data_IF_795140550170
#
_entry.id   IF_795140550170
#
_cell.length_a   1.000
_cell.length_b   1.000
_cell.length_c   1.000
_cell.angle_alpha   90.00
_cell.angle_beta   90.00
_cell.angle_gamma   90.00
#
_symmetry.space_group_name_H-M   'P 1'
#
loop_
_entity.id
_entity.type
_entity.pdbx_description
1 polymer ?
#
# COMPACT_ATOMS: atom_id res chain seq x y z
N UNK A 1 -16.36 -5.89 -23.64
CA UNK A 1 -16.12 -4.54 -23.20
C UNK A 1 -15.31 -4.62 -21.59
N UNK A 2 -16.31 -5.79 -20.75
CA UNK A 2 -16.02 -5.88 -19.30
C UNK A 2 -14.41 -6.02 -19.09
N UNK A 3 -14.10 -7.36 -19.70
CA UNK A 3 -13.05 -7.94 -19.99
C UNK A 3 -11.67 -7.19 -19.82
N UNK A 4 -11.16 -6.58 -20.96
CA UNK A 4 -10.89 -5.25 -21.33
C UNK A 4 -10.46 -4.47 -20.17
N UNK A 5 -11.64 -3.56 -19.35
CA UNK A 5 -11.46 -2.96 -18.62
C UNK A 5 -11.10 -3.52 -17.61
N UNK A 6 -11.51 -4.64 -17.06
CA UNK A 6 -10.90 -5.51 -15.98
C UNK A 6 -9.54 -5.67 -15.50
N UNK A 7 -8.54 -5.80 -16.95
CA UNK A 7 -7.14 -6.28 -17.06
C UNK A 7 -6.39 -4.50 -17.18
N UNK A 8 -7.42 -3.12 -18.16
CA UNK A 8 -6.26 -2.25 -17.69
C UNK A 8 -6.37 -1.65 -16.41
N UNK A 9 -7.40 -2.21 -15.46
CA UNK A 9 -7.54 -1.41 -14.60
C UNK A 9 -6.60 -2.77 -13.13
N UNK A 10 -6.42 -3.63 -13.19
CA UNK A 10 -5.31 -4.27 -13.06
C UNK A 10 -4.10 -4.15 -13.05
N UNK A 11 -3.70 -3.65 -14.36
CA UNK A 11 -2.28 -3.03 -14.69
C UNK A 11 -2.30 -1.26 -14.00
N UNK A 12 -3.23 -1.23 -14.14
CA UNK A 12 -3.41 0.60 -13.19
C UNK A 12 -2.75 0.30 -12.01
N UNK A 13 -3.63 -0.72 -11.18
CA UNK A 13 -3.34 -0.93 -9.67
C UNK A 13 -1.89 -1.37 -9.68
N UNK A 14 -1.34 -2.06 -10.26
CA UNK A 14 -0.05 -2.45 -10.05
C UNK A 14 1.24 -1.52 -10.08
N UNK A 15 0.77 -0.63 -11.15
CA UNK A 15 1.58 0.65 -11.93
C UNK A 15 1.67 1.56 -10.31
N UNK A 16 0.09 1.81 -9.97
CA UNK A 16 0.24 2.89 -8.80
C UNK A 16 0.87 2.26 -7.00
N UNK A 17 0.93 1.25 -6.93
CA UNK A 17 1.69 0.29 -5.88
C UNK A 17 3.38 0.03 -6.15
N UNK A 18 3.64 0.01 -7.87
CA UNK A 18 4.76 0.34 -7.91
C UNK A 18 5.70 1.63 -7.21
N UNK A 19 4.63 2.65 -8.05
CA UNK A 19 5.20 3.62 -7.85
C UNK A 19 4.95 4.39 -6.40
N UNK A 20 3.98 3.97 -5.88
CA UNK A 20 3.98 4.39 -4.46
C UNK A 20 5.18 3.75 -3.46
N UNK A 21 5.31 2.14 -3.88
CA UNK A 21 6.66 1.84 -3.31
C UNK A 21 8.04 2.45 -3.39
N UNK A 22 7.91 2.82 -4.43
CA UNK A 22 9.19 3.58 -4.96
C UNK A 22 9.74 5.10 -4.24
N UNK A 23 8.06 5.52 -4.24
CA UNK A 23 8.10 6.65 -3.51
C UNK A 23 7.77 6.68 -1.96
N UNK A 24 7.81 5.94 -1.26
CA UNK A 24 8.11 5.02 -0.17
C UNK A 24 9.52 4.75 -0.02
N UNK A 25 9.97 4.67 -0.69
CA UNK A 25 11.75 4.39 -0.32
C UNK A 25 12.38 5.28 -0.39
N UNK A 26 12.09 6.79 -1.89
CA UNK A 26 12.47 7.58 -1.59
C UNK A 26 12.16 8.80 -0.46
N UNK A 27 11.32 8.66 0.01
CA UNK A 27 10.60 9.38 1.07
C UNK A 27 11.54 9.07 2.17
N UNK A 28 12.18 7.64 2.68
CA UNK A 28 12.77 7.51 3.43
C UNK A 28 14.38 7.33 3.52
N UNK A 29 14.81 7.83 1.87
CA UNK A 29 15.77 8.18 1.93
C UNK A 29 16.43 9.85 1.94
N UNK A 30 15.43 10.48 1.76
CA UNK A 30 15.37 11.76 1.88
C UNK A 30 15.05 12.35 3.44
N UNK A 31 14.55 11.61 4.35
CA UNK A 31 14.57 11.44 5.49
C UNK A 31 15.92 11.00 6.36
N UNK A 32 16.58 10.10 5.49
CA UNK A 32 17.81 9.73 6.14
C UNK A 32 19.31 10.31 5.65
N UNK A 33 19.15 11.20 4.57
CA UNK A 33 20.33 12.33 4.38
C UNK A 33 19.45 13.78 5.58
N UNK A 34 18.44 13.92 5.66
CA UNK A 34 18.39 15.18 6.29
C UNK A 34 19.16 15.09 8.30
N UNK A 35 18.89 13.44 8.67
CA UNK A 35 19.40 12.87 9.84
C UNK A 35 21.07 13.07 9.69
N UNK A 36 21.34 12.57 8.56
CA UNK A 36 23.32 12.24 8.85
C UNK A 36 23.84 13.58 8.75
N UNK A 37 23.08 14.89 8.15
CA UNK A 37 23.49 16.20 8.39
C UNK A 37 23.82 16.91 9.86
N UNK A 38 23.21 16.00 10.94
CA UNK A 38 22.70 16.32 12.21
C UNK A 38 23.34 15.99 13.19
N UNK A 39 24.19 15.27 13.34
CA UNK A 39 25.30 14.49 14.26
C UNK A 39 25.62 15.37 15.34
N UNK A 40 25.33 15.81 16.30
CA UNK A 40 25.94 16.07 17.23
C UNK A 40 25.28 16.08 18.69
N UNK A 41 24.65 15.27 19.18
CA UNK A 41 23.94 14.55 20.45
C UNK A 41 23.10 14.48 20.53
N UNK A 42 21.39 14.61 19.78
CA UNK A 42 20.43 14.28 19.94
C UNK A 42 19.96 13.60 18.66
N UNK A 43 18.89 12.35 18.91
CA UNK A 43 18.54 11.39 17.88
C UNK A 43 16.82 12.83 17.54
N UNK A 44 17.05 13.59 17.12
CA UNK A 44 16.19 14.62 16.48
C UNK A 44 15.84 14.49 14.74
N UNK A 45 14.95 14.32 14.59
CA UNK A 45 14.25 14.04 13.22
C UNK A 45 14.00 15.20 12.88
N UNK A 46 14.64 16.31 12.35
CA UNK A 46 14.76 17.35 11.33
C UNK A 46 13.97 17.28 9.76
N UNK A 47 12.22 17.90 10.54
CA UNK A 47 11.44 17.66 8.96
C UNK A 47 11.62 17.51 7.96
N UNK A 48 11.96 16.30 7.09
CA UNK A 48 12.14 16.75 5.69
C UNK A 48 10.54 17.09 4.76
N UNK A 49 10.59 18.35 4.66
CA UNK A 49 9.70 18.81 3.48
C UNK A 49 9.48 17.66 2.32
N UNK A 50 10.17 17.18 1.79
CA UNK A 50 10.27 16.26 0.58
C UNK A 50 10.01 15.04 1.11
N UNK A 51 10.73 14.49 2.61
CA UNK A 51 9.79 12.62 2.79
C UNK A 51 8.54 13.31 2.92
N UNK A 52 7.84 14.33 3.44
CA UNK A 52 6.77 14.71 3.99
C UNK A 52 5.95 14.46 2.49
N UNK A 53 6.32 15.43 1.63
CA UNK A 53 5.49 15.47 0.05
C UNK A 53 5.62 14.10 -0.46
N UNK A 54 6.76 13.26 -1.00
CA UNK A 54 6.95 11.91 -1.13
C UNK A 54 6.24 10.67 -0.30
N UNK A 55 5.90 10.83 0.60
CA UNK A 55 5.36 9.67 1.78
C UNK A 55 3.58 10.06 1.58
N UNK A 56 3.25 11.46 1.64
CA UNK A 56 1.97 11.60 1.06
C UNK A 56 1.50 11.31 -0.15
N UNK A 57 2.31 11.37 -1.37
CA UNK A 57 2.44 10.75 -2.64
C UNK A 57 1.99 9.15 -2.32
N UNK A 58 2.81 8.63 -1.64
CA UNK A 58 2.65 7.35 -1.81
C UNK A 58 1.35 6.77 -0.75
N UNK A 59 0.83 7.50 0.32
CA UNK A 59 -0.21 7.46 0.84
C UNK A 59 -1.52 7.65 -0.01
N UNK A 60 -1.42 8.37 -0.56
CA UNK A 60 -2.76 8.79 -1.53
C UNK A 60 -2.55 7.48 -2.68
N UNK A 61 -1.86 7.45 -3.29
CA UNK A 61 -1.50 6.25 -4.45
C UNK A 61 -2.11 5.00 -4.00
N UNK A 62 -1.26 4.52 -2.91
CA UNK A 62 -1.85 2.65 -2.46
C UNK A 62 -3.25 3.07 -1.94
N UNK A 63 -4.01 4.25 -1.24
CA UNK A 63 -5.70 4.74 -0.97
C UNK A 63 -6.03 4.47 -2.45
N UNK A 64 -5.40 5.27 -3.57
CA UNK A 64 -6.28 4.77 -4.96
C UNK A 64 -6.38 3.45 -5.57
N UNK A 65 -5.24 2.90 -5.64
CA UNK A 65 -4.88 1.66 -6.20
C UNK A 65 -5.81 0.59 -4.99
N UNK A 66 -6.17 0.92 -3.52
CA UNK A 66 -7.03 -0.04 -3.14
C UNK A 66 -7.97 0.13 -3.35
N UNK A 67 -8.96 1.46 -3.41
CA UNK A 67 -10.65 1.70 -4.14
C UNK A 67 -10.89 0.98 -5.49
N UNK A 68 -9.53 1.01 -6.45
CA UNK A 68 -10.00 0.24 -7.33
C UNK A 68 -9.93 -1.14 -7.75
N UNK A 69 -8.91 -1.58 -6.80
CA UNK A 69 -9.45 -3.21 -6.38
C UNK A 69 -10.45 -3.84 -5.50
N UNK A 70 -11.15 -2.74 -4.49
CA UNK A 70 -12.36 -3.40 -4.26
C UNK A 70 -13.64 -2.86 -6.29
N UNK A 71 -13.42 -1.78 -6.54
CA UNK A 71 -14.37 -1.71 -8.05
C UNK A 71 -14.42 -2.77 -8.06
N UNK A 72 -13.11 -3.61 -8.67
CA UNK A 72 -13.33 -4.65 -9.49
C UNK A 72 -13.52 -5.49 -8.73
N UNK A 73 -13.64 -6.32 -7.72
CA UNK A 73 -13.80 -7.38 -7.12
C UNK A 73 -15.11 -7.30 -7.07
N UNK A 74 -16.23 -6.54 -6.86
CA UNK A 74 -17.79 -6.68 -6.79
C UNK A 74 -18.25 -7.40 -5.78
N UNK A 75 -19.42 -7.42 -5.65
CA UNK A 75 -20.34 -8.06 -4.51
C UNK A 75 -19.66 -9.39 -4.11
N UNK A 76 -18.73 -9.81 -4.46
CA UNK A 76 -18.24 -11.39 -3.99
C UNK A 76 -18.82 -12.00 -2.90
N UNK A 77 -18.54 -11.49 -1.83
CA UNK A 77 -19.13 -11.30 -0.40
C UNK A 77 -20.47 -11.71 0.03
N UNK A 78 -21.35 -11.52 -0.69
CA UNK A 78 -22.93 -10.69 -0.53
C UNK A 78 -23.61 -12.33 -0.55
N UNK A 79 -23.30 -13.42 -0.34
CA UNK A 79 -24.40 -14.09 -0.68
C UNK A 79 -23.57 -15.74 0.11
N UNK A 80 -23.87 -15.34 1.51
CA UNK A 80 -23.25 -17.00 2.54
C UNK A 80 -23.59 -18.29 1.66
N UNK A 81 -24.25 -18.28 0.72
CA UNK A 81 -24.59 -19.49 0.59
C UNK A 81 -23.89 -20.30 -0.61
N UNK A 82 -22.72 -19.45 -1.35
CA UNK A 82 -21.64 -19.48 -2.40
C UNK A 82 -20.66 -19.95 -1.56
N UNK A 83 -20.20 -19.75 -0.02
CA UNK A 83 -18.99 -20.17 0.42
C UNK A 83 -18.97 -21.61 0.65
N UNK A 84 -19.93 -22.34 0.95
CA UNK A 84 -20.22 -23.74 1.33
C UNK A 84 -20.10 -24.74 0.18
N UNK A 85 -20.27 -24.05 -1.30
CA UNK A 85 -20.33 -24.70 -2.75
C UNK A 85 -18.85 -24.45 -3.58
N UNK A 86 -18.11 -23.16 -2.87
CA UNK A 86 -17.35 -22.55 -3.62
C UNK A 86 -16.14 -23.80 -3.97
N UNK A 87 -15.88 -23.76 -5.32
CA UNK A 87 -14.49 -23.93 -6.13
C UNK A 87 -13.29 -23.52 -5.48
N UNK A 88 -12.31 -24.76 -5.25
CA UNK A 88 -11.43 -23.64 -4.39
C UNK A 88 -10.55 -22.42 -4.83
N UNK A 89 -10.63 -22.08 -5.89
CA UNK A 89 -10.55 -20.87 -6.85
C UNK A 89 -11.11 -19.55 -6.32
N UNK A 90 -12.63 -20.10 -5.80
CA UNK A 90 -13.15 -18.99 -5.38
C UNK A 90 -12.88 -18.70 -3.61
N UNK A 91 -12.53 -19.54 -3.20
CA UNK A 91 -12.06 -19.73 -1.65
C UNK A 91 -10.55 -19.07 -1.95
N UNK A 92 -9.51 -19.14 -2.57
CA UNK A 92 -8.07 -18.53 -2.81
C UNK A 92 -8.70 -16.98 -2.84
N UNK A 93 -9.66 -16.90 -3.94
CA UNK A 93 -9.89 -15.57 -4.22
C UNK A 93 -10.12 -14.67 -2.83
N UNK A 94 -11.26 -15.33 -2.10
CA UNK A 94 -11.77 -14.49 -0.87
C UNK A 94 -10.54 -14.23 0.16
N UNK A 95 -9.87 -15.66 -0.19
CA UNK A 95 -8.32 -14.77 1.15
C UNK A 95 -7.64 -14.16 0.75
N UNK A 96 -7.54 -13.98 -0.76
CA UNK A 96 -6.55 -12.94 -1.50
C UNK A 96 -7.01 -11.39 -1.28
N UNK A 97 -8.54 -11.43 -1.04
CA UNK A 97 -9.29 -10.20 -0.86
C UNK A 97 -8.92 -9.61 0.56
N UNK A 98 -9.04 -10.53 1.63
CA UNK A 98 -9.32 -10.37 2.98
C UNK A 98 -7.22 -9.96 3.07
N UNK A 99 -6.42 -10.99 2.74
CA UNK A 99 -5.22 -10.36 2.55
C UNK A 99 -4.84 -8.83 2.41
N UNK A 100 -5.17 -8.59 0.87
CA UNK A 100 -5.09 -7.46 0.48
C UNK A 100 -5.60 -6.34 1.15
N UNK A 101 -6.65 -6.06 2.07
CA UNK A 101 -6.80 -5.51 3.12
C UNK A 101 -6.51 -5.42 4.55
N UNK A 102 -5.37 -6.34 4.86
CA UNK A 102 -5.02 -6.47 6.08
C UNK A 102 -3.70 -5.66 5.50
N UNK A 103 -3.25 -6.01 4.59
CA UNK A 103 -1.95 -5.67 3.74
C UNK A 103 -1.56 -3.76 3.61
N UNK A 104 -3.17 -3.50 3.19
CA UNK A 104 -3.49 -2.28 3.12
C UNK A 104 -3.77 -1.63 4.10
N UNK A 105 -4.49 -1.67 5.81
CA UNK A 105 -4.03 -1.34 6.89
C UNK A 105 -2.73 -1.22 6.96
N UNK A 106 -2.32 -2.41 7.26
CA UNK A 106 -0.84 -1.89 7.70
C UNK A 106 0.34 -1.22 6.79
N UNK A 107 0.52 -1.11 5.57
CA UNK A 107 0.71 -0.29 4.64
C UNK A 107 -0.03 1.17 4.49
N UNK A 108 -0.87 1.57 4.75
CA UNK A 108 -1.18 3.04 5.29
C UNK A 108 -1.18 3.33 6.37
N UNK A 109 -1.54 2.59 7.25
CA UNK A 109 -0.61 3.02 8.57
C UNK A 109 0.07 3.44 9.07
N UNK A 110 1.53 2.69 8.26
CA UNK A 110 3.01 2.93 8.58
C UNK A 110 3.66 3.73 7.34
N UNK A 111 3.04 4.03 6.47
CA UNK A 111 3.06 5.48 5.55
C UNK A 111 2.52 6.23 5.98
N UNK A 112 1.61 6.52 6.76
CA UNK A 112 1.13 7.62 7.72
C UNK A 112 1.18 8.07 9.20
N UNK A 113 2.22 7.02 9.38
CA UNK A 113 3.12 7.22 11.01
C UNK A 113 4.38 7.83 10.48
N UNK A 114 4.73 7.59 9.22
CA UNK A 114 6.03 8.13 8.81
C UNK A 114 5.80 9.47 7.89
N UNK A 115 4.79 9.85 7.58
CA UNK A 115 4.36 11.20 6.62
C UNK A 115 4.20 11.97 7.68
N UNK A 116 3.63 11.25 8.90
CA UNK A 116 3.18 12.65 9.97
C UNK A 116 4.75 12.61 10.38
N UNK A 117 5.66 11.98 10.79
CA UNK A 117 6.57 12.07 11.34
C UNK A 117 7.76 13.36 10.68
N UNK A 118 7.17 13.80 9.44
CA UNK A 118 7.75 14.52 8.56
C UNK A 118 7.63 15.66 8.42
N UNK A 119 6.42 15.95 9.00
CA UNK A 119 5.62 17.18 9.11
C UNK A 119 6.28 18.20 10.05
N UNK A 120 5.93 19.49 9.34
CA UNK A 120 7.49 20.79 9.41
C UNK A 120 7.10 21.38 10.98
N UNK A 121 6.15 20.94 11.47
CA UNK A 121 6.21 21.32 12.95
C UNK A 121 6.43 20.26 14.21
N UNK A 122 7.25 19.29 14.02
CA UNK A 122 7.35 18.37 14.82
C UNK A 122 8.56 17.97 14.90
N UNK A 123 9.32 18.56 15.98
CA UNK A 123 10.93 18.41 16.11
C UNK A 123 10.44 16.92 17.56
N UNK A 124 10.13 15.82 17.32
CA UNK A 124 10.23 14.83 18.20
C UNK A 124 11.53 14.58 18.33
N UNK A 125 12.42 14.27 19.07
CA UNK A 125 13.44 13.46 20.15
C UNK A 125 12.76 12.53 20.46
N UNK A 126 12.65 11.57 19.79
CA UNK A 126 12.31 10.35 20.17
C UNK A 126 12.22 9.09 19.19
N UNK A 127 12.42 7.57 20.51
CA UNK A 127 12.49 6.49 19.71
C UNK A 127 11.29 6.01 19.03
N UNK A 128 11.50 6.89 17.73
CA UNK A 128 10.57 6.46 16.36
C UNK A 128 11.57 5.33 15.82
N UNK A 129 10.84 4.15 15.38
CA UNK A 129 11.56 2.99 15.29
C UNK A 129 11.90 3.37 13.42
N UNK A 130 12.88 2.84 13.14
CA UNK A 130 13.01 3.15 12.18
C UNK A 130 12.41 2.50 10.64
N UNK A 131 12.10 2.75 9.71
CA UNK A 131 11.91 2.47 8.70
C UNK A 131 10.13 2.11 8.46
N UNK A 132 9.62 3.14 9.27
CA UNK A 132 8.03 3.50 8.59
C UNK A 132 7.88 3.53 7.03
N UNK A 133 8.42 4.43 6.45
CA UNK A 133 8.35 4.61 5.11
C UNK A 133 8.66 3.52 4.24
N UNK A 134 10.08 2.59 4.35
CA UNK A 134 10.35 1.59 3.45
C UNK A 134 9.48 0.44 4.23
N UNK A 135 8.83 -0.11 4.82
CA UNK A 135 8.14 -0.81 5.39
C UNK A 135 6.72 -0.82 4.96
N UNK A 136 5.89 0.62 4.65
CA UNK A 136 4.83 0.86 4.02
C UNK A 136 5.13 0.79 2.30
N UNK A 137 6.25 1.24 2.09
CA UNK A 137 6.75 0.58 0.59
C UNK A 137 6.96 -0.40 0.42
N UNK A 138 7.53 -1.39 1.00
CA UNK A 138 7.37 -2.75 0.74
C UNK A 138 6.17 -3.60 0.77
N UNK A 139 5.40 -2.80 1.69
CA UNK A 139 3.53 -3.24 1.98
C UNK A 139 3.06 -2.62 0.33
N UNK A 140 3.58 -1.54 0.13
CA UNK A 140 2.66 -1.31 -1.11
C UNK A 140 3.00 -2.73 -2.70
N UNK A 141 4.42 -2.92 -2.22
CA UNK A 141 4.28 -3.95 -3.56
C UNK A 141 3.86 -5.44 -3.29
N UNK A 142 4.06 -5.63 -1.95
CA UNK A 142 3.02 -6.55 -1.44
C UNK A 142 1.57 -6.83 -1.75
N UNK A 143 1.18 -5.43 -1.74
CA UNK A 143 -0.48 -5.49 -2.16
C UNK A 143 -0.80 -5.26 -3.62
N UNK A 144 0.52 -5.05 -4.18
CA UNK A 144 0.53 -5.48 -5.77
C UNK A 144 -0.10 -6.67 -6.09
N UNK A 145 0.80 -7.85 -5.60
CA UNK A 145 1.06 -8.97 -5.77
C UNK A 145 0.01 -9.99 -5.63
N UNK A 146 -1.08 -9.33 -4.33
CA UNK A 146 -2.26 -10.22 -4.13
C UNK A 146 -3.22 -9.41 -4.54
N UNK A 147 -3.10 -8.17 -5.12
CA UNK A 147 -4.13 -7.90 -5.99
C UNK A 147 -4.14 -8.90 -7.64
N UNK A 148 -2.76 -8.63 -8.17
CA UNK A 148 -2.77 -9.43 -9.15
C UNK A 148 -3.28 -11.45 -9.12
N UNK A 149 -2.71 -11.96 -7.56
CA UNK A 149 -3.52 -12.78 -7.77
C UNK A 149 -5.31 -13.29 -7.55
N UNK A 150 -5.39 -11.83 -6.76
CA UNK A 150 -6.56 -12.24 -6.59
C UNK A 150 -7.79 -11.72 -8.42
N UNK A 151 -6.80 -11.03 -8.68
CA UNK A 151 -7.55 -10.72 -10.24
C UNK A 151 -7.34 -12.07 -11.01
N UNK A 152 -6.28 -12.56 -11.22
CA UNK A 152 -6.14 -13.66 -11.34
C UNK A 152 -7.28 -14.89 -11.36
N UNK A 153 -7.43 -15.24 -10.31
CA UNK A 153 -8.23 -15.67 -9.77
C UNK A 153 -9.51 -15.41 -10.14
N UNK A 154 -10.30 -14.42 -9.74
CA UNK A 154 -11.49 -13.84 -10.06
C UNK A 154 -11.59 -13.91 -11.64
N UNK A 155 -10.89 -14.19 -12.38
CA UNK A 155 -10.99 -13.89 -14.15
C UNK A 155 -11.24 -15.38 -14.33
N UNK A 156 -10.26 -16.10 -14.14
CA UNK A 156 -10.76 -18.03 -14.41
C UNK A 156 -12.73 -18.30 -13.53
N UNK A 157 -12.83 -17.90 -12.21
CA UNK A 157 -13.88 -18.24 -12.12
C UNK A 157 -15.20 -18.16 -13.17
N UNK A 158 -14.75 -17.00 -14.51
CA UNK A 158 -15.91 -16.73 -15.03
C UNK A 158 -15.71 -17.24 -16.62
N UNK A 159 -15.07 -18.40 -16.32
CA UNK A 159 -14.82 -19.65 -17.74
C UNK A 159 -16.00 -20.79 -17.17
#
# INVERSE_FOLDING_TARGET
MGKLVKIFAGLLIVALDIVAGILGYKAEAAQNQAKHVTLWLFECNNPSHEAFVLGLAAVTLLGVAHVLANLLGGCSVCSNDDIRKATPIKQLSIACLVFTWIIFAAGLSTLVIGTKGNHKSRTSCGYLHHNYLSIGGILCFVHALFSVAYYVAASQNLA
#
